data_IF_734136081641
#
_entry.id   IF_734136081641
#
_cell.length_a   1.000
_cell.length_b   1.000
_cell.length_c   1.000
_cell.angle_alpha   90.00
_cell.angle_beta   90.00
_cell.angle_gamma   90.00
#
_symmetry.space_group_name_H-M   'P 1'
#
loop_
_entity.id
_entity.type
_entity.pdbx_description
1 polymer ?
#
# COMPACT_ATOMS: atom_id res chain seq x y z
N UNK A 1 25.52 32.68 63.98
CA UNK A 1 25.17 31.15 63.62
C UNK A 1 23.91 31.03 62.77
N UNK A 2 24.85 30.54 61.97
CA UNK A 2 23.53 30.00 60.33
C UNK A 2 22.27 29.19 60.65
N UNK A 3 21.62 29.20 60.58
CA UNK A 3 20.44 28.37 60.86
C UNK A 3 19.78 27.66 59.16
N UNK A 4 20.64 26.83 59.44
CA UNK A 4 20.24 25.71 58.16
C UNK A 4 19.15 24.84 57.77
N UNK A 5 17.71 25.62 57.23
CA UNK A 5 16.63 25.30 56.75
C UNK A 5 16.97 24.14 55.97
N UNK A 6 16.29 22.88 57.01
CA UNK A 6 16.15 21.72 55.79
C UNK A 6 15.11 21.69 55.11
N UNK A 7 14.80 22.01 54.11
CA UNK A 7 13.80 21.30 52.79
C UNK A 7 13.62 19.77 52.87
N UNK A 8 11.96 20.31 53.14
CA UNK A 8 11.15 18.83 53.22
C UNK A 8 11.79 17.72 52.34
N UNK A 9 11.86 16.34 52.26
CA UNK A 9 12.26 15.69 51.47
C UNK A 9 10.24 15.22 50.98
N UNK A 10 10.39 15.28 49.76
CA UNK A 10 8.87 14.93 49.41
C UNK A 10 9.16 13.50 48.84
N UNK A 11 8.40 12.59 49.42
CA UNK A 11 8.07 11.04 49.04
C UNK A 11 7.91 10.80 47.96
N UNK A 12 8.33 10.57 46.98
CA UNK A 12 8.05 9.88 45.85
C UNK A 12 7.78 8.86 45.82
N UNK A 13 6.45 8.68 45.25
CA UNK A 13 5.33 7.22 45.58
C UNK A 13 5.95 6.44 44.46
N UNK A 14 6.54 5.47 44.69
CA UNK A 14 6.71 4.51 43.65
C UNK A 14 5.52 3.69 42.77
N UNK A 15 5.25 3.24 41.61
CA UNK A 15 4.15 2.01 41.53
C UNK A 15 4.69 1.26 42.12
N UNK A 16 3.01 0.64 42.52
CA UNK A 16 3.26 -0.72 42.80
C UNK A 16 3.16 -1.86 41.67
N UNK A 17 3.17 -3.29 41.44
CA UNK A 17 3.65 -4.22 40.92
C UNK A 17 2.57 -4.36 40.41
N UNK A 18 1.29 -4.57 41.31
CA UNK A 18 -0.13 -4.56 40.32
C UNK A 18 -0.79 -3.68 39.08
N UNK A 19 -0.24 -2.30 40.07
CA UNK A 19 -0.71 -1.23 38.73
C UNK A 19 0.14 -1.25 37.54
N UNK A 20 1.47 -1.68 38.04
CA UNK A 20 2.21 -2.14 36.70
C UNK A 20 1.62 -3.17 35.57
N UNK A 21 1.32 -4.33 36.26
CA UNK A 21 0.36 -5.49 35.70
C UNK A 21 -0.55 -4.92 35.35
N UNK A 22 -1.47 -4.15 35.44
CA UNK A 22 -2.87 -3.82 34.93
C UNK A 22 -2.60 -3.06 33.78
N UNK A 23 -2.18 -1.85 33.81
CA UNK A 23 -1.50 -1.02 32.68
C UNK A 23 -1.15 -2.04 31.42
N UNK A 24 -0.61 -3.13 31.77
CA UNK A 24 0.06 -3.94 30.67
C UNK A 24 -1.07 -4.85 29.92
N UNK A 25 -2.06 -5.19 31.06
CA UNK A 25 -3.22 -6.70 30.63
C UNK A 25 -4.03 -5.26 29.63
N UNK A 26 -3.80 -3.59 30.19
CA UNK A 26 -5.02 -3.02 29.37
C UNK A 26 -3.91 -2.91 27.85
N UNK A 27 -3.23 -2.76 27.85
CA UNK A 27 -2.12 -2.63 26.42
C UNK A 27 -2.29 -3.34 25.68
N UNK A 28 -2.22 -5.05 25.73
CA UNK A 28 -2.20 -6.46 25.26
C UNK A 28 -3.40 -6.11 24.94
N UNK A 29 -4.56 -6.03 25.40
CA UNK A 29 -6.08 -5.71 25.32
C UNK A 29 -6.46 -5.15 23.62
N UNK A 30 -5.40 -4.14 24.23
CA UNK A 30 -6.03 -2.28 23.03
C UNK A 30 -5.26 -2.90 21.49
N UNK A 31 -3.77 -2.99 22.10
CA UNK A 31 -2.55 -3.98 21.20
C UNK A 31 -3.66 -5.04 20.14
N UNK A 32 -4.25 -6.17 20.84
CA UNK A 32 -4.86 -7.23 20.32
C UNK A 32 -6.04 -6.83 18.84
N UNK A 33 -6.18 -5.66 19.63
CA UNK A 33 -7.53 -4.87 18.23
C UNK A 33 -6.77 -4.06 16.75
N UNK A 34 -6.11 -3.20 17.66
CA UNK A 34 -5.02 -2.41 16.93
C UNK A 34 -4.13 -2.46 16.46
N UNK A 35 -3.40 -3.62 16.20
CA UNK A 35 -2.10 -3.81 15.33
C UNK A 35 -2.98 -4.57 14.05
N UNK A 36 -4.21 -5.73 13.74
CA UNK A 36 -4.40 -5.68 12.62
C UNK A 36 -5.30 -4.85 11.82
N UNK A 37 -5.81 -3.44 12.56
CA UNK A 37 -6.85 -2.58 11.94
C UNK A 37 -5.50 -1.79 11.19
N UNK A 38 -4.42 -1.78 11.90
CA UNK A 38 -3.33 -0.75 11.36
C UNK A 38 -2.74 -1.58 9.92
N UNK A 39 -2.61 -2.80 10.19
CA UNK A 39 -2.03 -3.54 9.09
C UNK A 39 -3.21 -3.36 7.93
N UNK A 40 -4.27 -3.49 8.38
CA UNK A 40 -5.48 -2.89 6.87
C UNK A 40 -5.41 -1.79 6.20
N UNK A 41 -5.17 -0.74 6.91
CA UNK A 41 -5.05 0.68 6.96
C UNK A 41 -3.69 1.10 6.35
N UNK A 42 -2.69 0.32 6.20
CA UNK A 42 -1.23 0.43 5.62
C UNK A 42 -1.81 -0.08 4.37
N UNK A 43 -2.04 -1.36 3.78
CA UNK A 43 -2.36 -2.37 2.84
C UNK A 43 -2.86 -0.89 1.99
N UNK A 44 -4.60 -0.42 2.29
CA UNK A 44 -4.89 0.00 1.68
C UNK A 44 -3.82 1.44 1.08
N UNK A 45 -3.42 2.50 2.25
CA UNK A 45 -2.63 3.56 1.83
C UNK A 45 -1.61 3.37 0.86
N UNK A 46 -1.03 1.84 0.53
CA UNK A 46 -0.23 1.46 -0.15
C UNK A 46 -0.45 0.54 -1.64
N UNK A 47 -1.63 0.98 -1.55
CA UNK A 47 -2.38 0.73 -3.33
C UNK A 47 -2.11 1.83 -3.83
N UNK A 48 -2.37 2.74 -3.39
CA UNK A 48 -2.20 4.44 -4.31
C UNK A 48 -0.72 4.03 -5.49
N UNK A 49 0.33 3.84 -4.69
CA UNK A 49 1.67 3.62 -5.12
C UNK A 49 1.57 2.77 -6.10
N UNK A 50 0.68 1.63 -6.49
CA UNK A 50 0.12 0.62 -7.78
C UNK A 50 -0.10 1.66 -8.52
N UNK A 51 -1.28 1.99 -7.63
CA UNK A 51 -2.79 2.62 -8.37
C UNK A 51 -1.78 3.95 -9.35
N UNK A 52 -1.10 4.38 -9.09
CA UNK A 52 -0.57 5.55 -10.27
C UNK A 52 0.34 5.31 -10.95
N UNK A 53 0.96 4.48 -10.46
CA UNK A 53 2.04 3.44 -11.45
C UNK A 53 1.10 3.35 -12.63
N UNK A 54 0.38 2.82 -12.55
CA UNK A 54 -1.12 1.94 -13.78
C UNK A 54 -1.51 2.83 -14.48
N UNK A 55 -1.77 4.58 -13.89
CA UNK A 55 -2.51 5.29 -14.59
C UNK A 55 -1.36 6.23 -15.26
N UNK A 56 -0.09 6.48 -14.40
CA UNK A 56 0.96 7.06 -15.33
C UNK A 56 1.23 6.34 -16.92
N UNK A 57 1.61 4.76 -16.82
CA UNK A 57 1.54 4.00 -17.67
C UNK A 57 0.33 4.07 -18.78
N UNK A 58 -0.92 3.47 -18.30
CA UNK A 58 -1.90 3.96 -19.15
C UNK A 58 -1.97 5.46 -19.71
N UNK A 59 -1.74 6.69 -19.20
CA UNK A 59 -1.69 8.05 -19.84
C UNK A 59 -0.11 7.74 -20.71
N UNK A 60 0.49 7.27 -20.59
CA UNK A 60 1.81 6.83 -21.82
C UNK A 60 1.37 6.23 -23.01
N UNK A 61 0.26 4.98 -22.64
CA UNK A 61 0.30 4.11 -23.67
C UNK A 61 -0.94 5.02 -24.66
N UNK A 62 -2.08 5.72 -23.93
CA UNK A 62 -2.98 7.07 -24.86
C UNK A 62 -1.88 7.60 -25.61
N UNK A 63 -1.29 8.48 -25.01
CA UNK A 63 -0.34 9.58 -25.88
C UNK A 63 0.55 9.08 -27.14
N UNK A 64 0.94 7.72 -26.54
CA UNK A 64 1.76 6.97 -27.50
C UNK A 64 0.65 6.45 -28.95
N UNK A 65 -0.39 5.92 -28.48
CA UNK A 65 -1.16 5.68 -29.27
C UNK A 65 -1.76 6.66 -30.34
N UNK A 66 -2.25 7.72 -29.56
CA UNK A 66 -2.63 9.39 -30.43
C UNK A 66 -1.68 9.73 -31.76
N UNK A 67 -0.70 9.28 -31.58
CA UNK A 67 0.80 9.45 -32.63
C UNK A 67 0.76 8.57 -33.44
N UNK A 68 0.78 7.23 -32.83
CA UNK A 68 0.85 5.94 -33.42
C UNK A 68 -0.02 4.96 -34.20
N UNK A 69 -1.01 5.08 -33.79
CA UNK A 69 -2.01 4.45 -33.96
C UNK A 69 -2.18 2.97 -33.31
N UNK A 70 -1.33 2.62 -32.15
CA UNK A 70 -0.97 1.05 -31.95
C UNK A 70 -0.38 1.34 -30.53
N UNK A 71 -0.69 0.35 -29.53
CA UNK A 71 0.14 0.43 -28.18
C UNK A 71 1.37 0.09 -28.50
N UNK A 72 1.98 0.14 -27.34
CA UNK A 72 3.20 -0.28 -27.28
C UNK A 72 3.83 -0.85 -25.89
N UNK A 73 5.44 -1.47 -25.50
CA UNK A 73 5.90 -1.96 -24.60
C UNK A 73 6.29 -1.18 -23.65
N UNK A 74 6.93 -1.52 -22.54
CA UNK A 74 7.40 -0.01 -21.47
C UNK A 74 8.37 0.28 -22.05
N UNK A 75 9.45 -0.45 -22.50
CA UNK A 75 10.57 -0.03 -23.02
C UNK A 75 10.05 1.27 -24.02
N UNK A 76 10.05 1.11 -25.01
CA UNK A 76 9.28 2.23 -25.90
C UNK A 76 8.35 3.10 -25.38
N UNK A 77 7.87 3.10 -24.09
CA UNK A 77 7.51 4.33 -23.53
C UNK A 77 8.42 5.41 -23.13
N UNK A 78 9.63 4.40 -23.36
CA UNK A 78 10.62 4.74 -21.79
C UNK A 78 10.70 4.79 -20.54
N UNK A 79 9.94 3.36 -19.94
CA UNK A 79 9.79 3.14 -18.65
C UNK A 79 11.14 2.00 -18.96
N UNK A 80 11.80 1.31 -17.51
CA UNK A 80 12.47 -0.01 -17.26
C UNK A 80 11.02 -0.95 -17.64
N UNK A 81 11.52 -2.30 -17.78
CA UNK A 81 10.76 -3.36 -17.94
C UNK A 81 11.13 -4.51 -17.25
N UNK A 82 10.58 -4.43 -15.96
CA UNK A 82 9.42 -4.16 -15.43
C UNK A 82 9.92 -2.86 -14.56
N UNK A 83 9.13 -2.39 -14.72
CA UNK A 83 9.29 -0.67 -13.70
C UNK A 83 8.80 -0.95 -12.38
N UNK A 84 9.54 -0.45 -11.75
CA UNK A 84 9.39 -0.23 -10.04
C UNK A 84 8.09 0.67 -9.44
N UNK A 85 7.33 1.11 -8.73
CA UNK A 85 6.47 1.64 -8.49
C UNK A 85 7.27 2.35 -7.25
N UNK A 86 7.15 4.22 -6.71
CA UNK A 86 8.03 5.37 -6.35
C UNK A 86 8.40 4.57 -5.20
N UNK A 87 7.54 3.87 -4.30
CA UNK A 87 7.78 3.31 -2.88
C UNK A 87 8.03 2.09 -3.23
N UNK A 88 8.15 1.07 -3.83
CA UNK A 88 8.67 0.15 -4.19
C UNK A 88 7.62 -0.98 -3.40
N UNK A 89 6.34 -0.72 -3.67
CA UNK A 89 5.74 -1.61 -3.21
C UNK A 89 5.25 -2.62 -4.03
N UNK A 90 4.98 -2.02 -5.24
CA UNK A 90 4.65 -2.41 -6.71
C UNK A 90 5.61 -2.50 -7.86
N UNK A 91 5.46 -3.77 -8.30
CA UNK A 91 6.23 -3.79 -10.06
C UNK A 91 5.27 -4.00 -10.91
N UNK A 92 5.23 -3.11 -12.04
CA UNK A 92 4.18 -3.15 -12.82
C UNK A 92 4.98 -3.70 -14.46
N UNK A 93 4.32 -4.22 -15.19
CA UNK A 93 4.67 -5.45 -16.39
C UNK A 93 3.39 -5.10 -17.62
N UNK A 94 3.86 -5.33 -18.73
CA UNK A 94 2.70 -5.98 -19.76
C UNK A 94 3.28 -7.17 -19.84
N UNK A 95 1.80 -8.22 -19.67
CA UNK A 95 2.12 -9.13 -19.90
C UNK A 95 1.95 -9.65 -21.26
N UNK A 96 2.86 -11.17 -21.50
CA UNK A 96 3.46 -11.06 -22.61
C UNK A 96 2.09 -11.56 -24.02
N UNK A 97 1.09 -11.68 -23.17
CA UNK A 97 -0.47 -12.20 -23.84
C UNK A 97 -1.21 -10.92 -23.96
N UNK A 98 -0.76 -9.91 -23.36
CA UNK A 98 -1.83 -9.23 -23.79
C UNK A 98 -1.49 -7.93 -25.00
N UNK A 99 -0.51 -7.71 -25.72
CA UNK A 99 -0.12 -6.65 -26.65
C UNK A 99 0.44 -7.70 -27.78
N UNK A 100 -0.22 -8.95 -28.14
CA UNK A 100 0.22 -9.36 -29.90
C UNK A 100 -1.08 -8.97 -30.90
N UNK A 101 -1.18 -7.70 -30.78
CA UNK A 101 -2.61 -6.54 -32.10
C UNK A 101 -1.89 -5.50 -31.93
N UNK A 102 -1.33 -4.72 -31.04
CA UNK A 102 -1.48 -3.36 -30.78
C UNK A 102 -2.58 -2.46 -30.21
N UNK A 103 -3.44 -2.71 -30.54
CA UNK A 103 -4.60 -2.50 -30.45
C UNK A 103 -5.81 -2.02 -28.82
N UNK A 104 -4.64 -3.23 -28.33
CA UNK A 104 -5.39 -3.28 -26.81
C UNK A 104 -4.01 -3.26 -26.10
N UNK A 105 -4.11 -2.84 -24.74
CA UNK A 105 -3.25 -3.12 -23.98
C UNK A 105 -3.60 -3.80 -22.24
N UNK A 106 -2.86 -4.34 -21.74
CA UNK A 106 -3.30 -4.47 -20.17
C UNK A 106 -2.04 -4.11 -19.46
N UNK A 107 -1.55 -3.36 -18.23
CA UNK A 107 -0.60 -3.37 -17.27
C UNK A 107 -1.05 -4.02 -16.44
N UNK A 108 -0.48 -4.87 -15.58
CA UNK A 108 -0.39 -5.22 -14.19
C UNK A 108 0.69 -4.80 -13.19
N UNK A 109 0.31 -4.34 -12.24
CA UNK A 109 1.06 -4.05 -11.44
C UNK A 109 1.18 -5.39 -9.73
N UNK A 110 2.26 -5.97 -9.82
CA UNK A 110 2.16 -7.24 -8.82
C UNK A 110 2.96 -6.29 -7.56
N UNK A 111 2.23 -6.76 -6.32
CA UNK A 111 2.74 -6.47 -5.22
C UNK A 111 4.17 -7.00 -4.57
N UNK A 112 4.85 -6.02 -4.20
CA UNK A 112 6.68 -6.66 -3.64
C UNK A 112 5.99 -7.25 -2.16
N UNK A 113 7.15 -7.44 -1.59
CA UNK A 113 7.80 -7.76 0.06
C UNK A 113 5.96 -8.10 0.88
N UNK A 114 5.76 -6.91 1.91
CA UNK A 114 4.71 -7.32 2.68
C UNK A 114 3.87 -7.05 1.80
N UNK A 115 3.45 -6.03 0.79
CA UNK A 115 2.22 -6.01 0.20
C UNK A 115 1.46 -7.01 -0.35
N UNK A 116 2.24 -7.72 -0.91
CA UNK A 116 1.99 -9.01 -1.31
C UNK A 116 0.92 -9.96 -0.83
N UNK A 117 0.76 -9.72 0.89
CA UNK A 117 -0.10 -10.39 1.49
C UNK A 117 -1.49 -9.48 1.26
N UNK A 118 -1.50 -8.14 0.79
CA UNK A 118 -2.99 -7.62 0.81
C UNK A 118 -4.09 -8.35 -0.02
N UNK A 119 -5.15 -8.41 0.20
CA UNK A 119 -6.23 -9.09 -0.48
C UNK A 119 -6.69 -8.85 -1.95
N UNK A 120 -6.43 -7.44 -2.47
CA UNK A 120 -6.18 -6.86 -3.84
C UNK A 120 -5.16 -7.84 -4.33
N UNK A 121 -4.25 -8.18 -4.24
CA UNK A 121 -3.09 -9.16 -5.22
C UNK A 121 -2.94 -7.88 -6.08
N UNK A 122 -2.96 -8.67 -7.10
CA UNK A 122 -2.24 -7.28 -8.34
C UNK A 122 -3.75 -6.63 -8.96
N UNK A 123 -2.66 -6.03 -9.05
CA UNK A 123 -3.97 -4.53 -10.03
C UNK A 123 -3.70 -4.64 -11.32
N UNK A 124 -4.82 -4.49 -12.03
CA UNK A 124 -4.34 -4.28 -13.58
C UNK A 124 -5.70 -3.03 -14.15
N UNK A 125 -4.82 -2.41 -15.13
CA UNK A 125 -5.59 -1.75 -15.97
C UNK A 125 -5.94 -2.21 -17.66
N UNK A 126 -6.73 -2.04 -17.92
CA UNK A 126 -6.84 -2.35 -19.46
C UNK A 126 -7.17 -1.26 -19.88
N UNK A 127 -6.87 -1.54 -21.59
CA UNK A 127 -7.14 -0.10 -22.80
C UNK A 127 -8.72 0.25 -22.66
N UNK A 128 -9.42 -0.51 -22.16
CA UNK A 128 -11.22 -0.20 -22.07
C UNK A 128 -11.29 0.60 -20.96
N UNK A 129 -10.35 0.83 -19.70
CA UNK A 129 -10.52 1.42 -19.14
C UNK A 129 -10.76 0.64 -17.87
N UNK A 130 -11.41 -0.54 -17.97
CA UNK A 130 -11.63 -1.78 -16.70
C UNK A 130 -10.44 -1.68 -16.14
N UNK A 131 -10.78 -2.21 -14.74
CA UNK A 131 -9.67 -2.41 -13.78
C UNK A 131 -10.21 -2.94 -12.83
N UNK A 132 -9.27 -4.08 -12.71
CA UNK A 132 -9.29 -5.67 -12.01
C UNK A 132 -8.19 -5.53 -10.69
N UNK A 133 -8.90 -6.18 -9.29
CA UNK A 133 -9.36 -6.78 -8.68
C UNK A 133 -11.21 -5.67 -9.19
N UNK A 134 -12.09 -5.83 -9.53
CA UNK A 134 -13.39 -5.59 -9.66
C UNK A 134 -14.01 -4.86 -8.15
N UNK A 135 -13.98 -3.75 -7.65
CA UNK A 135 -14.97 -2.89 -6.90
C UNK A 135 -16.08 -3.35 -6.42
N UNK A 136 -16.79 -4.58 -7.08
CA UNK A 136 -18.08 -5.37 -6.69
C UNK A 136 -17.50 -6.09 -6.06
N UNK A 137 -16.29 -7.32 -5.96
CA UNK A 137 -16.20 -8.14 -5.23
C UNK A 137 -15.87 -8.17 -3.43
N UNK A 138 -17.25 -8.65 -2.77
CA UNK A 138 -16.75 -8.55 -1.45
C UNK A 138 -15.77 -9.09 -0.63
N UNK A 139 -15.55 -10.04 -0.97
CA UNK A 139 -13.98 -11.15 -0.84
C UNK A 139 -12.71 -10.34 -1.14
N UNK A 140 -12.29 -9.75 -2.44
CA UNK A 140 -11.08 -9.00 -2.54
C UNK A 140 -11.87 -7.54 -1.81
N UNK A 141 -12.93 -7.10 -1.83
CA UNK A 141 -12.93 -5.57 -1.08
C UNK A 141 -12.56 -5.79 0.68
N UNK A 142 -12.72 -7.13 1.18
CA UNK A 142 -12.97 -7.00 2.71
C UNK A 142 -11.98 -6.04 3.66
N UNK A 143 -11.45 -5.35 2.98
CA UNK A 143 -9.84 -4.65 3.39
C UNK A 143 -10.02 -3.48 2.67
N UNK A 144 -11.50 -2.82 1.93
CA UNK A 144 -11.92 -1.64 1.53
C UNK A 144 -11.33 -1.77 -0.28
N UNK A 145 -12.19 -0.46 -0.64
CA UNK A 145 -11.89 -1.10 -2.13
C UNK A 145 -10.28 -0.93 -2.78
N UNK A 146 -9.77 -1.85 -3.90
CA UNK A 146 -8.69 -2.22 -4.24
C UNK A 146 -8.31 -1.08 -5.51
N UNK A 147 -9.58 -0.41 -5.92
CA UNK A 147 -9.43 0.43 -6.52
C UNK A 147 -10.18 1.87 -6.26
#
# INVERSE_FOLDING_TARGET
>A
MIAIKRLPMTRSRGFTLIELLIVVAIIAVLAGIAIPMYQRYTFRARRADGQQLLQAIATAQERYYSTNNKYTDLATLGYASPVTSEHGFYIADIPASASTSGQAFTVEAIPQTSQSKDVCKTLTIYSSGKRTPDTSDPALNSNGPCW
#
